data_IF_938301969848
#
_entry.id   IF_938301969848
#
_cell.length_a   1.000
_cell.length_b   1.000
_cell.length_c   1.000
_cell.angle_alpha   90.00
_cell.angle_beta   90.00
_cell.angle_gamma   90.00
#
_symmetry.space_group_name_H-M   'P 1'
#
loop_
_entity.id
_entity.type
_entity.pdbx_description
1 polymer ?
#
# COMPACT_ATOMS: atom_id res chain seq x y z
N UNK A 1 13.68 -8.79 -36.10
CA UNK A 1 13.14 -9.70 -34.75
C UNK A 1 14.39 -8.73 -33.64
N UNK A 2 14.03 -8.37 -32.52
CA UNK A 2 15.08 -8.19 -31.48
C UNK A 2 15.52 -9.02 -30.86
N UNK A 3 17.21 -9.19 -30.70
CA UNK A 3 17.49 -10.77 -30.77
C UNK A 3 18.32 -10.72 -28.98
N UNK A 4 18.07 -11.69 -28.09
CA UNK A 4 17.50 -12.09 -27.03
C UNK A 4 18.92 -11.58 -26.48
N UNK A 5 19.82 -10.82 -25.87
CA UNK A 5 20.63 -10.29 -25.52
C UNK A 5 21.25 -10.10 -24.05
N UNK A 6 22.39 -10.20 -22.93
CA UNK A 6 22.25 -10.43 -21.97
C UNK A 6 22.39 -8.69 -21.64
N UNK A 7 22.97 -7.35 -22.29
CA UNK A 7 22.81 -5.87 -22.14
C UNK A 7 21.39 -5.86 -22.00
N UNK A 8 20.32 -6.09 -23.21
CA UNK A 8 18.80 -6.06 -22.90
C UNK A 8 18.28 -6.26 -21.81
N UNK A 9 18.32 -7.86 -21.06
CA UNK A 9 17.53 -8.41 -20.34
C UNK A 9 17.78 -7.79 -19.39
N UNK A 10 19.28 -7.17 -18.84
CA UNK A 10 19.83 -6.13 -17.68
C UNK A 10 19.16 -5.10 -17.46
N UNK A 11 19.08 -4.77 -18.67
CA UNK A 11 18.35 -3.18 -18.83
C UNK A 11 16.67 -2.90 -18.76
N UNK A 12 16.06 -4.39 -18.95
CA UNK A 12 14.79 -4.62 -18.99
C UNK A 12 14.52 -4.98 -17.11
N UNK A 13 15.31 -5.73 -16.58
CA UNK A 13 15.45 -5.98 -15.31
C UNK A 13 15.59 -5.19 -14.14
N UNK A 14 16.49 -4.20 -14.47
CA UNK A 14 16.75 -2.41 -14.16
C UNK A 14 15.73 -1.29 -14.00
N UNK A 15 15.10 -1.74 -14.81
CA UNK A 15 13.87 -1.09 -15.45
C UNK A 15 12.11 -1.34 -14.15
N UNK A 16 12.15 -2.58 -14.45
CA UNK A 16 11.30 -3.83 -13.88
C UNK A 16 11.43 -2.88 -12.18
N UNK A 17 12.74 -3.02 -11.90
CA UNK A 17 13.41 -2.80 -10.27
C UNK A 17 13.53 -1.54 -9.86
N UNK A 18 13.69 -0.90 -10.68
CA UNK A 18 13.67 0.70 -10.65
C UNK A 18 12.20 1.81 -10.52
N UNK A 19 10.84 1.65 -11.11
CA UNK A 19 10.06 2.72 -11.55
C UNK A 19 9.10 1.95 -11.24
N UNK A 20 7.80 2.70 -11.92
CA UNK A 20 6.17 2.01 -11.84
C UNK A 20 5.87 2.34 -13.07
N UNK A 21 6.93 1.70 -13.93
CA UNK A 21 6.60 1.84 -15.49
C UNK A 21 5.57 0.07 -15.80
N UNK A 22 4.90 0.28 -16.57
CA UNK A 22 4.13 -0.61 -17.45
C UNK A 22 5.47 -1.62 -18.33
N UNK A 23 4.54 -2.85 -18.11
CA UNK A 23 5.87 -3.96 -19.45
C UNK A 23 6.02 -2.96 -20.47
N UNK A 24 4.58 -2.55 -21.27
CA UNK A 24 4.60 -1.70 -22.38
C UNK A 24 5.61 -0.61 -22.49
N UNK A 25 5.62 0.15 -21.66
CA UNK A 25 6.75 1.23 -21.43
C UNK A 25 7.86 1.02 -21.52
N UNK A 26 8.49 -0.13 -20.53
CA UNK A 26 9.63 -0.82 -20.78
C UNK A 26 9.95 -1.61 -22.04
N UNK A 27 8.84 -1.92 -22.83
CA UNK A 27 9.20 -2.66 -23.86
C UNK A 27 9.51 -1.42 -24.97
N UNK A 28 8.83 -0.31 -24.63
CA UNK A 28 9.05 0.89 -25.48
C UNK A 28 10.43 1.89 -25.42
N UNK A 29 10.86 1.52 -24.28
CA UNK A 29 11.98 2.32 -23.68
C UNK A 29 13.61 1.49 -23.85
N UNK A 30 13.26 0.17 -24.03
CA UNK A 30 14.03 -0.49 -24.19
C UNK A 30 14.83 -1.32 -25.86
N UNK A 31 13.08 -1.09 -26.52
CA UNK A 31 13.05 -1.18 -28.00
C UNK A 31 12.65 -2.56 -28.44
N UNK A 32 12.06 -3.03 -27.69
CA UNK A 32 11.46 -4.45 -27.71
C UNK A 32 9.66 -4.36 -28.06
N UNK A 33 9.18 -5.35 -28.61
CA UNK A 33 7.66 -5.47 -28.64
C UNK A 33 6.99 -6.34 -27.53
N UNK A 34 6.24 -5.78 -27.04
CA UNK A 34 5.61 -6.92 -25.62
C UNK A 34 5.74 -8.31 -25.88
N UNK A 35 4.68 -8.71 -27.28
CA UNK A 35 5.44 -10.40 -27.67
C UNK A 35 6.60 -10.49 -27.39
N UNK A 36 7.69 -10.26 -28.04
CA UNK A 36 8.70 -10.48 -27.60
C UNK A 36 9.16 -10.75 -25.80
N UNK A 37 8.97 -9.90 -25.14
CA UNK A 37 8.96 -9.59 -24.47
C UNK A 37 8.13 -11.13 -23.21
N UNK A 38 7.07 -11.21 -23.77
CA UNK A 38 6.36 -12.22 -23.27
C UNK A 38 7.27 -13.66 -23.78
N UNK A 39 7.53 -13.69 -24.85
CA UNK A 39 8.02 -15.14 -25.36
C UNK A 39 9.14 -15.12 -25.01
N UNK A 40 9.99 -14.02 -24.58
CA UNK A 40 11.50 -14.11 -23.90
C UNK A 40 11.29 -14.97 -22.56
N UNK A 41 10.12 -14.32 -21.51
CA UNK A 41 9.62 -15.38 -20.22
C UNK A 41 9.06 -16.65 -20.64
N UNK A 42 8.67 -16.93 -21.43
CA UNK A 42 8.65 -18.28 -21.90
C UNK A 42 9.43 -19.51 -22.18
N UNK A 43 10.35 -18.46 -23.30
CA UNK A 43 11.35 -19.43 -23.44
C UNK A 43 12.74 -19.29 -22.62
N UNK A 44 13.28 -18.48 -22.20
CA UNK A 44 14.23 -18.47 -20.97
C UNK A 44 13.93 -18.63 -19.36
N UNK A 45 14.10 -19.20 -18.79
CA UNK A 45 14.02 -19.44 -17.48
C UNK A 45 14.28 -18.33 -16.64
N UNK A 46 15.90 -18.01 -17.47
CA UNK A 46 16.66 -17.60 -16.20
C UNK A 46 16.24 -15.92 -16.29
N UNK A 47 15.75 -15.65 -17.95
CA UNK A 47 14.89 -13.89 -17.90
C UNK A 47 13.29 -14.10 -16.70
N UNK A 48 13.02 -15.08 -16.60
CA UNK A 48 11.38 -15.08 -16.02
C UNK A 48 11.98 -15.11 -14.56
N UNK A 49 12.77 -15.60 -13.62
CA UNK A 49 12.93 -15.48 -12.70
C UNK A 49 13.64 -14.17 -12.29
N UNK A 50 14.41 -13.74 -12.89
CA UNK A 50 15.01 -12.08 -12.86
C UNK A 50 14.23 -11.19 -13.04
N UNK A 51 12.80 -11.56 -13.81
CA UNK A 51 11.92 -10.68 -13.76
C UNK A 51 11.01 -10.63 -12.35
N UNK A 52 10.46 -11.77 -11.95
CA UNK A 52 9.94 -12.11 -10.71
C UNK A 52 11.06 -11.37 -9.28
N UNK A 53 12.16 -11.58 -9.61
CA UNK A 53 12.63 -11.45 -8.56
C UNK A 53 12.67 -9.70 -8.55
N UNK A 54 12.85 -8.84 -9.87
CA UNK A 54 12.95 -7.81 -10.02
C UNK A 54 11.60 -7.27 -9.38
N UNK A 55 10.27 -7.40 -10.21
CA UNK A 55 9.45 -7.27 -9.12
C UNK A 55 9.00 -7.82 -7.55
N UNK A 56 9.30 -8.15 -7.12
CA UNK A 56 9.34 -8.90 -5.42
C UNK A 56 10.30 -8.28 -5.09
N UNK A 57 11.62 -7.49 -5.37
CA UNK A 57 12.42 -6.42 -4.69
C UNK A 57 11.60 -5.04 -5.03
N UNK A 58 11.17 -4.57 -5.84
CA UNK A 58 10.16 -3.40 -5.73
C UNK A 58 9.65 -3.23 -5.00
N UNK A 59 8.44 -4.36 -4.76
CA UNK A 59 7.63 -4.61 -4.02
C UNK A 59 8.21 -4.20 -2.51
N UNK A 60 8.62 -5.07 -1.97
CA UNK A 60 9.50 -4.79 -1.19
C UNK A 60 9.95 -3.84 -0.39
N UNK A 61 10.70 -2.62 -1.32
CA UNK A 61 11.14 -1.36 -1.69
C UNK A 61 9.85 -0.73 -0.93
N UNK A 62 8.52 -0.51 -1.58
CA UNK A 62 7.26 0.49 -1.41
C UNK A 62 6.88 -0.37 -0.24
N UNK A 63 6.91 -1.95 -0.01
CA UNK A 63 6.79 -1.97 1.47
C UNK A 63 7.62 -1.27 2.56
N UNK A 64 8.99 -1.07 2.48
CA UNK A 64 9.86 -0.43 3.35
C UNK A 64 9.36 0.90 3.42
N UNK A 65 9.24 1.72 2.22
CA UNK A 65 9.02 3.72 2.25
C UNK A 65 7.30 3.43 2.83
N UNK A 66 6.58 2.90 2.56
CA UNK A 66 5.44 2.68 3.03
C UNK A 66 5.26 2.39 4.50
N UNK A 67 6.00 1.69 5.16
CA UNK A 67 6.12 1.50 6.99
C UNK A 67 7.08 2.90 7.39
N UNK A 68 8.10 3.49 6.52
CA UNK A 68 8.26 4.61 6.94
C UNK A 68 7.66 6.06 7.03
N UNK A 69 6.99 6.05 6.27
CA UNK A 69 5.57 6.79 5.62
C UNK A 69 4.63 6.89 6.91
N UNK A 70 4.28 5.50 6.89
CA UNK A 70 3.62 5.40 7.75
C UNK A 70 3.69 5.99 9.71
N UNK A 71 5.23 5.71 9.99
CA UNK A 71 5.84 5.61 11.45
C UNK A 71 5.82 7.68 11.35
N UNK A 72 6.35 8.40 10.25
CA UNK A 72 5.75 9.58 10.10
C UNK A 72 4.47 10.22 10.12
N UNK A 73 3.72 9.66 9.31
CA UNK A 73 2.24 9.85 9.94
C UNK A 73 1.89 9.14 11.26
N UNK A 74 1.99 8.56 11.84
CA UNK A 74 1.54 7.90 13.42
C UNK A 74 2.84 8.95 14.52
N UNK A 75 3.77 9.71 14.07
CA UNK A 75 4.33 10.76 15.18
C UNK A 75 4.52 11.85 14.77
N UNK A 76 3.73 12.61 13.64
CA UNK A 76 4.02 13.86 13.28
C UNK A 76 5.51 14.25 12.81
N UNK A 77 5.25 15.13 11.55
CA UNK A 77 6.84 15.67 11.42
C UNK A 77 6.81 17.01 10.74
N UNK A 78 8.17 17.55 10.98
CA UNK A 78 8.36 18.99 10.61
C UNK A 78 8.83 19.07 9.50
N UNK A 79 8.16 19.99 8.39
CA UNK A 79 8.25 19.93 7.13
C UNK A 79 9.31 21.85 7.16
N UNK A 80 10.40 22.07 6.40
CA UNK A 80 10.86 22.91 5.95
C UNK A 80 10.21 23.98 4.71
N UNK A 81 9.59 24.40 4.68
CA UNK A 81 9.47 25.47 2.98
C UNK A 81 10.34 26.42 3.22
N UNK A 82 11.49 26.82 2.17
CA UNK A 82 11.90 27.37 1.60
C UNK A 82 11.22 28.38 0.13
N UNK A 83 10.76 29.39 0.63
CA UNK A 83 10.26 30.54 -0.49
C UNK A 83 11.69 31.29 -0.74
N UNK A 84 11.52 31.23 -2.05
CA UNK A 84 12.98 31.88 -2.90
C UNK A 84 12.13 32.71 -3.76
N UNK A 85 12.15 34.54 -3.66
CA UNK A 85 11.81 35.26 -4.30
C UNK A 85 12.94 36.07 -5.53
N UNK A 86 13.06 35.85 -6.59
CA UNK A 86 14.31 36.40 -7.39
C UNK A 86 13.91 37.70 -8.10
N UNK A 87 14.56 38.37 -8.15
CA UNK A 87 14.87 39.78 -9.29
C UNK A 87 15.78 39.77 -10.71
N UNK A 88 15.25 40.43 -11.68
CA UNK A 88 16.24 40.28 -12.68
C UNK A 88 17.71 41.24 -12.63
N UNK A 89 18.53 40.72 -12.77
CA UNK A 89 20.03 41.64 -12.37
C UNK A 89 20.16 42.89 -13.47
N UNK A 90 20.06 43.63 -12.65
CA UNK A 90 20.18 45.12 -12.80
C UNK A 90 21.61 44.91 -14.55
N UNK A 91 21.60 44.65 -15.70
CA UNK A 91 22.83 44.63 -16.47
C UNK A 91 22.64 43.56 -17.31
N UNK A 92 22.32 42.35 -16.71
CA UNK A 92 22.12 41.21 -17.18
C UNK A 92 21.16 40.03 -16.83
N UNK A 93 19.90 40.31 -17.75
CA UNK A 93 18.57 38.97 -17.31
C UNK A 93 18.73 37.73 -17.66
N UNK A 94 19.67 37.23 -18.01
CA UNK A 94 20.35 35.61 -18.29
C UNK A 94 20.37 34.87 -17.17
N UNK A 95 20.37 35.59 -15.95
CA UNK A 95 21.20 35.34 -14.52
C UNK A 95 19.66 36.04 -13.06
N UNK A 96 19.31 35.64 -12.81
CA UNK A 96 18.28 36.18 -11.82
C UNK A 96 18.71 36.09 -9.97
N UNK A 97 19.33 37.20 -9.48
CA UNK A 97 19.66 37.69 -8.11
C UNK A 97 18.43 37.10 -7.22
N UNK A 98 19.08 36.39 -6.15
CA UNK A 98 17.85 36.32 -5.17
C UNK A 98 17.55 37.61 -3.81
N UNK A 99 16.65 37.83 -4.20
CA UNK A 99 15.76 39.20 -3.50
C UNK A 99 15.67 39.21 -1.93
N UNK A 100 14.90 37.64 -1.86
CA UNK A 100 13.96 37.62 -0.48
C UNK A 100 14.33 35.66 -0.26
N UNK A 101 14.57 35.40 0.94
CA UNK A 101 14.61 33.99 0.95
C UNK A 101 13.88 33.80 2.42
N UNK A 102 12.77 33.61 2.31
CA UNK A 102 11.75 32.97 3.95
C UNK A 102 12.06 31.37 4.10
N UNK A 103 12.45 31.22 5.07
CA UNK A 103 12.42 29.89 5.60
C UNK A 103 11.22 29.68 6.79
N UNK A 104 10.11 28.85 6.28
CA UNK A 104 9.28 28.59 7.70
C UNK A 104 9.19 27.24 7.89
N UNK A 105 9.36 26.73 8.85
CA UNK A 105 9.12 25.85 9.78
C UNK A 105 7.74 25.29 10.00
N UNK A 106 6.80 24.34 8.64
CA UNK A 106 5.71 23.76 9.38
C UNK A 106 5.78 22.57 10.41
N UNK A 107 4.57 22.22 11.29
CA UNK A 107 4.68 20.83 11.48
C UNK A 107 3.33 20.44 11.09
N UNK A 108 3.49 19.02 10.93
CA UNK A 108 2.51 18.26 10.14
C UNK A 108 2.13 17.44 11.55
N UNK A 109 0.91 17.43 11.62
CA UNK A 109 0.65 16.51 13.45
C UNK A 109 0.35 15.27 12.83
N UNK A 110 0.43 14.47 13.57
CA UNK A 110 -0.04 13.37 13.58
C UNK A 110 -1.71 12.43 13.01
N UNK A 111 -1.20 11.46 11.54
CA UNK A 111 -2.90 11.16 11.08
C UNK A 111 -3.47 10.18 12.34
N UNK A 112 -4.41 10.97 12.76
CA UNK A 112 -5.72 9.86 13.83
C UNK A 112 -6.06 8.60 13.33
N UNK A 113 -6.23 8.30 11.75
CA UNK A 113 -6.42 7.17 10.98
C UNK A 113 -5.61 6.16 11.40
N UNK A 114 -3.82 6.63 10.51
CA UNK A 114 -3.42 6.16 10.80
C UNK A 114 -3.15 5.32 12.26
N UNK A 115 -2.78 6.00 13.20
CA UNK A 115 -2.64 5.66 14.51
C UNK A 115 -3.63 4.87 14.84
N UNK A 116 -4.89 5.01 14.74
CA UNK A 116 -6.16 4.12 15.00
C UNK A 116 -6.21 3.11 14.25
N UNK A 117 -5.80 2.57 12.48
CA UNK A 117 -5.21 1.36 11.65
C UNK A 117 -4.39 0.54 12.39
N UNK A 118 -3.25 1.36 13.17
CA UNK A 118 -1.73 0.48 13.65
C UNK A 118 -2.46 0.20 15.14
N UNK A 119 -3.18 0.51 16.03
CA UNK A 119 -3.35 0.14 17.17
C UNK A 119 -4.34 -0.63 16.95
N UNK A 120 -5.49 -0.92 15.85
CA UNK A 120 -6.51 -1.86 15.67
C UNK A 120 -5.82 -3.11 15.18
N UNK A 121 -5.03 -2.99 14.20
CA UNK A 121 -4.27 -4.45 13.45
C UNK A 121 -3.10 -4.64 14.72
N UNK A 122 -2.43 -4.56 15.33
CA UNK A 122 -1.15 -4.15 16.44
C UNK A 122 -1.92 -5.00 17.64
N UNK A 123 -3.03 -4.60 18.13
CA UNK A 123 -2.99 -4.64 19.44
C UNK A 123 -4.98 -4.82 19.69
N UNK A 124 -5.19 -5.98 18.46
CA UNK A 124 -6.63 -5.95 18.22
C UNK A 124 -7.22 -6.09 19.69
N UNK A 125 -7.08 -7.22 20.32
CA UNK A 125 -7.55 -7.49 21.49
C UNK A 125 -8.37 -6.27 22.11
N UNK A 126 -7.47 -5.05 22.23
CA UNK A 126 -7.63 -3.99 23.31
C UNK A 126 -8.52 -2.90 22.53
N UNK A 127 -7.92 -2.63 21.07
CA UNK A 127 -8.20 -1.57 20.55
C UNK A 127 -8.92 -1.80 19.53
N UNK A 128 -9.49 -3.41 18.77
CA UNK A 128 -11.14 -3.11 17.96
C UNK A 128 -11.74 -3.19 18.70
N UNK A 129 -12.46 -2.33 17.71
CA UNK A 129 -13.97 -1.71 17.88
C UNK A 129 -15.00 -2.42 18.40
N UNK A 130 -15.35 -2.31 19.53
CA UNK A 130 -16.03 -3.10 20.24
C UNK A 130 -17.39 -3.33 19.42
N UNK A 131 -18.47 -3.81 18.88
CA UNK A 131 -19.80 -4.00 18.37
C UNK A 131 -20.46 -4.86 19.70
N UNK A 132 -21.50 -4.07 20.01
CA UNK A 132 -22.74 -4.45 20.61
C UNK A 132 -23.78 -5.11 19.70
N UNK A 133 -24.09 -6.16 19.42
CA UNK A 133 -24.81 -6.60 18.94
C UNK A 133 -26.13 -7.10 19.77
N UNK A 134 -27.14 -6.14 19.83
CA UNK A 134 -28.37 -6.74 20.23
C UNK A 134 -29.10 -7.90 19.49
N UNK A 135 -29.23 -8.90 19.85
CA UNK A 135 -30.19 -9.78 18.89
C UNK A 135 -31.14 -9.96 19.79
N UNK A 136 -32.33 -9.34 18.73
CA UNK A 136 -33.87 -9.72 18.76
C UNK A 136 -34.70 -10.37 17.97
N UNK A 137 -36.16 -11.26 18.21
CA UNK A 137 -36.40 -11.46 16.83
C UNK A 137 -37.32 -10.37 16.31
N UNK A 138 -37.77 -10.97 15.41
CA UNK A 138 -38.80 -9.79 14.47
C UNK A 138 -39.60 -8.46 15.23
N UNK A 139 -39.70 -7.34 14.88
CA UNK A 139 -39.52 -6.25 15.45
C UNK A 139 -39.59 -5.80 17.21
N UNK A 140 -38.56 -6.35 17.26
CA UNK A 140 -37.61 -6.20 18.63
C UNK A 140 -38.28 -7.29 19.51
N UNK A 141 -39.05 -8.03 19.41
CA UNK A 141 -39.96 -8.97 20.26
C UNK A 141 -38.59 -10.16 21.17
N UNK A 142 -38.86 -10.60 22.05
CA UNK A 142 -38.06 -12.03 22.64
C UNK A 142 -38.49 -13.06 21.55
N UNK A 143 -36.92 -13.40 21.30
CA UNK A 143 -36.68 -14.31 20.04
C UNK A 143 -36.94 -15.79 20.44
N UNK A 144 -37.47 -16.01 21.91
CA UNK A 144 -37.90 -17.30 22.03
C UNK A 144 -39.37 -17.19 22.99
N UNK A 145 -39.87 -16.00 22.68
CA UNK A 145 -41.63 -16.11 23.10
C UNK A 145 -42.28 -17.07 22.96
N UNK A 146 -42.39 -17.85 21.84
CA UNK A 146 -43.20 -19.06 20.94
C UNK A 146 -43.05 -20.46 21.56
N UNK A 147 -41.49 -20.14 21.98
CA UNK A 147 -41.45 -21.48 22.42
C UNK A 147 -41.29 -21.73 23.89
N UNK A 148 -41.98 -23.12 24.79
CA UNK A 148 -41.92 -23.52 26.16
C UNK A 148 -40.20 -23.30 26.77
N UNK A 149 -40.05 -23.52 28.18
CA UNK A 149 -38.82 -23.75 28.35
C UNK A 149 -38.14 -25.30 28.22
N UNK A 150 -39.31 -26.02 28.11
CA UNK A 150 -38.75 -27.34 27.98
C UNK A 150 -38.53 -27.23 26.41
N UNK A 151 -38.89 -26.99 25.56
CA UNK A 151 -38.84 -27.22 24.36
C UNK A 151 -37.18 -26.49 23.47
N UNK A 152 -37.07 -25.51 24.79
CA UNK A 152 -35.65 -24.75 24.58
C UNK A 152 -34.85 -25.79 25.38
N UNK A 153 -34.76 -26.07 26.30
CA UNK A 153 -33.88 -27.17 26.93
C UNK A 153 -33.60 -28.18 25.73
N UNK A 154 -34.37 -28.41 25.16
CA UNK A 154 -34.46 -29.96 23.88
C UNK A 154 -33.45 -29.54 23.22
N UNK A 155 -33.74 -28.17 22.86
CA UNK A 155 -33.41 -27.47 21.64
C UNK A 155 -31.61 -27.20 21.79
N UNK A 156 -31.68 -26.84 23.09
CA UNK A 156 -30.03 -26.68 23.44
C UNK A 156 -29.52 -27.80 23.70
N UNK A 157 -29.45 -29.05 24.04
CA UNK A 157 -29.15 -30.11 24.20
C UNK A 157 -28.83 -30.45 22.76
N UNK A 158 -29.54 -30.57 21.83
CA UNK A 158 -29.34 -31.24 20.35
C UNK A 158 -28.48 -30.06 19.61
N UNK A 159 -28.24 -29.19 20.12
CA UNK A 159 -26.98 -28.24 19.21
C UNK A 159 -25.37 -28.56 20.46
N UNK A 160 -25.51 -28.79 21.99
CA UNK A 160 -24.38 -28.92 22.27
C UNK A 160 -23.90 -30.40 21.94
N UNK A 161 -24.92 -31.19 21.65
CA UNK A 161 -24.46 -32.79 20.81
C UNK A 161 -23.77 -32.08 19.24
N UNK A 162 -24.50 -31.28 18.23
CA UNK A 162 -23.86 -31.11 17.24
C UNK A 162 -22.49 -30.28 17.13
N UNK A 163 -22.40 -29.52 18.15
CA UNK A 163 -20.97 -28.64 18.62
C UNK A 163 -19.88 -30.06 18.98
N UNK A 164 -20.16 -30.80 19.52
CA UNK A 164 -19.40 -31.24 20.06
C UNK A 164 -19.10 -32.78 19.41
N UNK A 165 -19.53 -32.57 18.20
CA UNK A 165 -19.39 -34.04 17.36
C UNK A 165 -18.29 -33.12 16.24
#
# INVERSE_FOLDING_TARGET
MAKYSKKVVERVVGLVKSDTYTIAEICQQVGISQATFHRWQEEHEDFALAIEEARESRTQFFVQEAKKSLLKKIQGYEVTETKVVTIPTKGDHSKPTIKEQTTTKKHIQPDTAAIIFTLTNGDPMRWRNKQTTEVTGKDGKDLFKTLSDEELDKQIADLEKKLNQ
#
